data_IF_002685949048
#
_entry.id   IF_002685949048
#
_cell.length_a   1.000
_cell.length_b   1.000
_cell.length_c   1.000
_cell.angle_alpha   90.00
_cell.angle_beta   90.00
_cell.angle_gamma   90.00
#
_symmetry.space_group_name_H-M   'P 1'
#
loop_
_entity.id
_entity.type
_entity.pdbx_description
1 polymer ?
#
# COMPACT_ATOMS: atom_id res chain seq x y z
N UNK A 1 -4.85 20.92 -32.70
CA UNK A 1 -5.24 19.69 -31.83
C UNK A 1 -6.71 20.48 -30.70
N UNK A 2 -6.58 21.23 -29.97
CA UNK A 2 -7.93 21.52 -29.20
C UNK A 2 -9.56 21.58 -29.83
N UNK A 3 -10.01 22.03 -31.10
CA UNK A 3 -10.47 21.57 -31.75
C UNK A 3 -11.65 20.41 -31.95
N UNK A 4 -10.43 19.10 -32.02
CA UNK A 4 -10.61 18.23 -31.84
C UNK A 4 -11.55 17.55 -30.07
N UNK A 5 -10.99 18.02 -29.01
CA UNK A 5 -11.43 17.87 -27.58
C UNK A 5 -13.01 18.53 -27.50
N UNK A 6 -13.38 19.69 -28.21
CA UNK A 6 -14.58 19.95 -27.92
C UNK A 6 -16.04 19.07 -28.48
N UNK A 7 -15.56 18.57 -29.49
CA UNK A 7 -16.70 17.60 -30.55
C UNK A 7 -17.17 16.41 -29.60
N UNK A 8 -16.30 15.43 -28.45
CA UNK A 8 -16.36 14.74 -28.11
C UNK A 8 -17.28 14.98 -26.34
N UNK A 9 -17.50 16.37 -26.36
CA UNK A 9 -17.90 16.72 -24.81
C UNK A 9 -19.62 16.50 -25.10
N UNK A 10 -20.29 16.27 -26.08
CA UNK A 10 -21.53 16.26 -26.47
C UNK A 10 -21.94 14.44 -25.78
N UNK A 11 -22.51 13.75 -25.35
CA UNK A 11 -22.88 12.71 -24.45
C UNK A 11 -22.26 11.50 -24.22
N UNK A 12 -21.96 12.50 -22.43
CA UNK A 12 -21.84 11.49 -21.54
C UNK A 12 -23.27 11.71 -20.96
N UNK A 13 -23.78 10.14 -20.55
CA UNK A 13 -25.03 10.13 -19.94
C UNK A 13 -25.24 10.96 -18.64
N UNK A 14 -26.21 11.43 -18.11
CA UNK A 14 -26.41 12.49 -16.85
C UNK A 14 -26.79 10.97 -15.77
N UNK A 15 -25.50 11.38 -14.82
CA UNK A 15 -25.42 10.29 -13.63
C UNK A 15 -26.39 10.52 -12.97
N UNK A 16 -27.28 9.05 -12.55
CA UNK A 16 -28.43 8.57 -12.04
C UNK A 16 -27.57 7.32 -11.26
N UNK A 17 -26.51 7.08 -10.94
CA UNK A 17 -26.12 5.64 -10.26
C UNK A 17 -25.83 6.27 -8.50
N UNK A 18 -26.30 5.38 -7.49
CA UNK A 18 -26.28 5.89 -5.90
C UNK A 18 -24.59 5.51 -6.33
N UNK A 19 -23.90 6.68 -5.38
CA UNK A 19 -22.54 7.05 -4.87
C UNK A 19 -22.01 5.72 -4.09
N UNK A 20 -22.74 5.11 -3.66
CA UNK A 20 -22.34 3.50 -2.64
C UNK A 20 -22.05 2.62 -3.88
N UNK A 21 -23.10 2.65 -5.01
CA UNK A 21 -22.82 1.67 -5.67
C UNK A 21 -21.90 1.53 -6.64
N UNK A 22 -21.64 3.12 -6.99
CA UNK A 22 -19.97 3.60 -7.87
C UNK A 22 -18.71 3.19 -7.46
N UNK A 23 -19.29 3.54 -5.54
CA UNK A 23 -18.08 3.18 -4.72
C UNK A 23 -17.93 1.71 -4.43
N UNK A 24 -18.33 0.36 -4.50
CA UNK A 24 -18.15 -0.66 -4.56
C UNK A 24 -17.82 -1.40 -6.27
N UNK A 25 -18.28 -0.74 -7.00
CA UNK A 25 -17.88 -1.09 -8.43
C UNK A 25 -16.52 -0.76 -8.72
N UNK A 26 -16.15 0.35 -7.97
CA UNK A 26 -14.65 0.89 -8.36
C UNK A 26 -13.69 0.01 -6.89
N UNK A 27 -14.29 -0.59 -6.00
CA UNK A 27 -13.26 -1.43 -4.96
C UNK A 27 -13.19 -2.69 -5.58
N UNK A 28 -14.13 -3.13 -5.96
CA UNK A 28 -13.99 -4.70 -6.61
C UNK A 28 -12.85 -4.24 -7.70
N UNK A 29 -13.21 -3.16 -9.12
CA UNK A 29 -12.09 -3.51 -9.50
C UNK A 29 -10.65 -2.69 -9.65
N UNK A 30 -10.16 -2.01 -8.22
CA UNK A 30 -9.47 -1.69 -7.84
C UNK A 30 -8.60 -3.41 -6.86
N UNK A 31 -9.26 -3.87 -6.85
CA UNK A 31 -9.15 -4.92 -6.09
C UNK A 31 -8.57 -6.18 -6.99
N UNK A 32 -9.13 -6.15 -8.53
CA UNK A 32 -8.91 -6.99 -9.20
C UNK A 32 -8.19 -7.02 -10.10
N UNK A 33 -7.59 -5.49 -10.12
CA UNK A 33 -6.46 -5.15 -11.11
C UNK A 33 -5.48 -5.58 -9.77
N UNK A 34 -5.47 -4.75 -8.29
CA UNK A 34 -3.96 -5.18 -7.68
C UNK A 34 -3.83 -6.72 -7.39
N UNK A 35 -4.87 -7.36 -7.34
CA UNK A 35 -4.33 -9.04 -7.26
C UNK A 35 -3.96 -9.57 -8.60
N UNK A 36 -4.29 -9.07 -9.72
CA UNK A 36 -3.67 -9.52 -11.22
C UNK A 36 -2.43 -8.50 -11.68
N UNK A 37 -1.80 -7.76 -10.38
CA UNK A 37 -0.58 -7.69 -10.51
C UNK A 37 0.56 -8.36 -9.79
N UNK A 38 0.73 -9.30 -10.00
CA UNK A 38 1.93 -10.00 -9.69
C UNK A 38 3.23 -9.22 -9.11
N UNK A 39 3.57 -8.39 -10.36
CA UNK A 39 5.11 -7.77 -10.16
C UNK A 39 4.90 -6.86 -9.09
N UNK A 40 3.93 -6.07 -8.82
CA UNK A 40 3.78 -5.29 -7.61
C UNK A 40 3.87 -5.68 -6.23
N UNK A 41 3.28 -7.23 -6.15
CA UNK A 41 3.44 -7.75 -4.87
C UNK A 41 4.95 -8.39 -5.15
N UNK A 42 5.33 -8.99 -5.94
CA UNK A 42 6.80 -9.74 -5.69
C UNK A 42 7.78 -8.61 -5.31
N UNK A 43 7.50 -7.22 -5.84
CA UNK A 43 8.73 -6.65 -5.74
C UNK A 43 8.54 -5.78 -3.82
N UNK A 44 7.34 -6.03 -3.42
CA UNK A 44 7.77 -5.85 -2.31
C UNK A 44 7.98 -6.83 -0.98
N UNK A 45 7.46 -8.29 -1.55
CA UNK A 45 7.88 -9.47 -0.71
C UNK A 45 9.85 -9.28 -1.03
N UNK A 46 10.30 -9.29 -2.03
CA UNK A 46 11.37 -8.81 -2.37
C UNK A 46 12.64 -7.94 -0.96
N UNK A 47 11.14 -6.73 -1.19
CA UNK A 47 12.12 -5.59 -0.33
C UNK A 47 11.89 -6.29 1.07
N UNK A 48 11.07 -6.46 1.58
CA UNK A 48 10.62 -6.78 2.84
C UNK A 48 11.50 -7.97 3.51
N UNK A 49 11.79 -8.75 2.59
CA UNK A 49 12.70 -10.03 3.05
C UNK A 49 14.01 -9.58 3.20
N UNK A 50 14.19 -8.18 2.61
CA UNK A 50 15.62 -7.71 2.32
C UNK A 50 16.13 -6.71 3.82
N UNK A 51 14.67 -6.00 3.71
CA UNK A 51 14.86 -5.54 5.23
C UNK A 51 14.99 -6.06 6.49
N UNK A 52 14.04 -7.44 6.53
CA UNK A 52 13.78 -8.31 7.71
C UNK A 52 15.13 -9.17 7.84
N UNK A 53 16.21 -9.58 6.87
CA UNK A 53 17.28 -10.25 6.78
C UNK A 53 18.74 -9.03 7.20
N UNK A 54 18.35 -7.56 6.88
CA UNK A 54 19.37 -6.88 7.39
C UNK A 54 19.54 -6.44 8.86
N UNK A 55 18.28 -6.85 9.18
CA UNK A 55 17.82 -6.01 10.74
C UNK A 55 18.13 -7.11 11.41
N UNK A 56 18.18 -8.60 10.93
CA UNK A 56 18.13 -8.87 12.01
C UNK A 56 19.51 -10.10 11.74
N UNK A 57 20.42 -9.59 10.90
CA UNK A 57 21.53 -10.00 11.03
C UNK A 57 22.54 -9.02 12.29
N UNK A 58 22.16 -7.78 11.47
CA UNK A 58 22.85 -6.53 12.71
C UNK A 58 22.80 -7.13 14.44
N UNK A 59 21.69 -7.14 14.61
CA UNK A 59 21.10 -7.34 15.85
C UNK A 59 21.08 -8.78 16.80
N UNK A 60 21.54 -9.56 16.12
CA UNK A 60 21.56 -11.28 16.29
C UNK A 60 21.66 -11.41 17.88
N UNK A 61 20.47 -12.01 18.67
CA UNK A 61 20.66 -12.29 20.34
C UNK A 61 21.19 -11.24 21.16
N UNK A 62 20.95 -10.11 20.74
CA UNK A 62 21.10 -9.00 21.44
C UNK A 62 20.55 -8.81 23.13
N UNK A 63 21.10 -9.14 24.02
CA UNK A 63 20.81 -8.89 25.48
C UNK A 63 20.55 -7.25 26.35
N UNK A 64 21.14 -6.30 25.52
CA UNK A 64 21.09 -4.78 26.21
C UNK A 64 19.58 -4.14 25.69
N UNK A 65 18.79 -4.05 27.13
CA UNK A 65 17.75 -3.42 26.59
C UNK A 65 17.69 -2.21 25.74
N UNK A 66 18.60 -1.39 25.59
CA UNK A 66 18.62 -0.29 24.93
C UNK A 66 18.94 -0.31 23.98
N UNK A 67 19.67 -1.06 23.73
CA UNK A 67 19.80 -1.72 22.07
C UNK A 67 18.38 -2.20 21.01
N UNK A 68 18.12 -2.75 22.01
CA UNK A 68 16.41 -3.03 21.80
C UNK A 68 15.15 -2.37 21.05
N UNK A 69 15.26 -1.03 21.86
CA UNK A 69 14.57 0.07 21.51
C UNK A 69 15.24 0.94 20.58
N UNK A 70 16.35 0.86 20.32
CA UNK A 70 17.12 2.06 19.15
C UNK A 70 16.64 0.79 17.68
N UNK A 71 17.03 -0.16 17.81
CA UNK A 71 16.63 -1.18 16.86
C UNK A 71 14.96 -1.22 16.08
N UNK A 72 14.16 -1.23 17.53
CA UNK A 72 12.58 -0.79 16.84
C UNK A 72 12.68 0.89 15.77
N UNK A 73 13.06 1.43 16.43
CA UNK A 73 13.24 2.81 15.89
C UNK A 73 13.97 2.48 14.41
N UNK A 74 14.94 2.13 14.07
CA UNK A 74 15.52 1.90 12.68
C UNK A 74 14.93 1.14 11.97
N UNK A 75 14.43 -0.04 12.28
CA UNK A 75 13.29 -0.80 12.14
C UNK A 75 12.12 0.11 11.37
N UNK A 76 11.44 0.55 12.21
CA UNK A 76 10.53 1.66 11.76
C UNK A 76 10.58 2.41 10.47
N UNK A 77 12.05 3.09 10.63
CA UNK A 77 12.47 3.91 10.13
C UNK A 77 12.38 3.53 8.81
N UNK A 78 13.60 2.27 8.32
CA UNK A 78 13.75 1.80 7.39
C UNK A 78 12.11 0.97 6.08
N UNK A 79 10.39 0.95 7.04
CA UNK A 79 9.55 0.82 6.70
C UNK A 79 9.35 1.73 5.87
N UNK A 80 9.21 2.62 7.17
CA UNK A 80 8.96 4.31 6.10
C UNK A 80 9.74 4.81 5.10
N UNK A 81 10.91 4.53 4.58
CA UNK A 81 12.12 4.72 3.63
C UNK A 81 11.61 3.93 2.63
N UNK A 82 11.34 2.78 3.35
CA UNK A 82 10.83 1.72 1.85
C UNK A 82 9.41 1.83 1.55
N UNK A 83 8.23 2.90 1.55
CA UNK A 83 7.55 3.26 0.94
C UNK A 83 7.54 4.69 0.23
N UNK A 84 8.52 5.07 0.20
CA UNK A 84 9.16 6.29 -1.20
C UNK A 84 9.09 5.80 -2.06
N UNK A 85 10.02 4.92 -2.48
CA UNK A 85 9.33 3.88 -4.10
C UNK A 85 8.15 3.85 -4.65
N UNK A 86 7.12 3.79 -3.81
CA UNK A 86 5.69 4.05 -4.05
C UNK A 86 5.19 5.02 -5.02
N UNK A 87 5.99 6.52 -4.68
CA UNK A 87 5.35 7.72 -5.47
C UNK A 87 5.43 7.67 -6.92
N UNK A 88 6.74 6.27 -7.85
CA UNK A 88 7.17 6.56 -8.46
C UNK A 88 5.68 5.75 -9.44
N UNK A 89 5.25 5.12 -8.66
CA UNK A 89 3.98 3.75 -8.90
C UNK A 89 2.90 4.52 -9.22
N UNK A 90 2.52 5.14 -8.34
CA UNK A 90 1.34 6.02 -8.32
C UNK A 90 1.74 7.42 -8.96
N UNK A 91 2.99 8.08 -9.59
CA UNK A 91 3.01 8.93 -10.44
C UNK A 91 2.78 8.38 -12.00
N UNK A 92 3.11 7.15 -12.40
CA UNK A 92 2.80 6.21 -13.40
C UNK A 92 1.20 5.98 -13.47
N UNK A 93 0.33 5.78 -12.36
CA UNK A 93 -1.02 5.55 -12.60
C UNK A 93 -1.64 6.48 -12.78
N UNK A 94 -1.02 8.22 -12.64
CA UNK A 94 -1.75 9.55 -13.24
C UNK A 94 -2.29 9.77 -14.20
N UNK A 95 -1.60 9.19 -15.07
CA UNK A 95 -2.05 9.15 -16.76
C UNK A 95 -3.71 8.80 -17.03
N UNK A 96 -3.93 7.44 -16.09
CA UNK A 96 -5.40 6.28 -16.11
C UNK A 96 -6.49 7.18 -15.53
N UNK A 97 -6.02 8.16 -14.84
CA UNK A 97 -6.53 8.80 -13.51
C UNK A 97 -7.31 10.22 -14.28
N UNK A 98 -6.63 10.59 -15.33
CA UNK A 98 -6.71 11.75 -16.25
C UNK A 98 -7.60 11.47 -17.08
N UNK A 99 -7.82 10.65 -17.58
CA UNK A 99 -8.38 9.96 -18.30
C UNK A 99 -10.11 9.50 -17.75
N UNK A 100 -9.72 8.82 -16.87
CA UNK A 100 -11.38 8.51 -16.31
C UNK A 100 -11.89 9.41 -15.49
N UNK A 101 -10.76 10.62 -15.09
CA UNK A 101 -11.67 12.27 -14.58
C UNK A 101 -12.38 12.86 -15.44
N UNK A 102 -11.53 12.84 -16.90
CA UNK A 102 -12.53 13.26 -18.22
C UNK A 102 -14.09 12.76 -18.62
N UNK A 103 -13.61 11.54 -18.52
CA UNK A 103 -15.22 10.84 -18.86
C UNK A 103 -16.12 10.57 -17.75
N UNK A 104 -16.02 11.70 -16.53
CA UNK A 104 -16.74 12.03 -15.42
C UNK A 104 -17.35 10.52 -14.97
N UNK A 105 -16.94 9.73 -14.71
CA UNK A 105 -17.14 8.21 -14.40
C UNK A 105 -17.60 8.03 -12.75
N UNK A 106 -16.81 9.02 -12.21
CA UNK A 106 -16.56 9.09 -10.71
C UNK A 106 -16.48 10.32 -9.55
N UNK A 107 -16.58 10.21 -9.03
CA UNK A 107 -16.19 11.68 -7.58
C UNK A 107 -14.67 11.47 -7.35
N UNK A 108 -13.70 12.30 -7.62
CA UNK A 108 -12.63 12.13 -7.20
C UNK A 108 -12.39 12.12 -6.35
N UNK A 109 -13.31 11.99 -5.02
CA UNK A 109 -12.83 11.99 -3.72
C UNK A 109 -13.33 10.08 -3.52
N UNK A 110 -14.28 9.70 -4.61
CA UNK A 110 -14.41 8.49 -4.22
C UNK A 110 -13.38 7.43 -4.49
N UNK A 111 -12.67 7.90 -5.86
CA UNK A 111 -11.70 7.19 -5.95
C UNK A 111 -10.40 7.02 -5.28
N UNK A 112 -10.07 8.15 -4.74
CA UNK A 112 -8.66 8.31 -3.84
C UNK A 112 -9.06 7.59 -2.80
N UNK A 113 -10.47 7.49 -2.33
CA UNK A 113 -10.92 6.39 -1.03
C UNK A 113 -10.94 5.26 -1.05
N UNK A 114 -11.33 4.61 -2.67
CA UNK A 114 -11.49 3.34 -2.85
C UNK A 114 -9.89 2.95 -3.15
N UNK A 115 -9.10 3.79 -3.77
CA UNK A 115 -7.63 3.19 -3.79
C UNK A 115 -7.16 2.70 -2.38
N UNK A 116 -6.94 4.14 -1.97
CA UNK A 116 -6.61 3.37 -0.42
C UNK A 116 -7.07 3.07 0.55
N UNK A 117 -8.02 2.40 0.32
CA UNK A 117 -8.49 1.07 1.10
C UNK A 117 -8.40 -0.09 0.05
N UNK A 118 -7.89 -0.19 -0.66
CA UNK A 118 -7.43 -1.09 -1.39
C UNK A 118 -6.63 -1.86 -1.05
N UNK A 119 -5.09 -0.52 -0.97
CA UNK A 119 -3.85 -0.61 -0.41
C UNK A 119 -3.85 -1.16 0.96
N UNK A 120 -4.72 -0.85 2.19
CA UNK A 120 -4.60 -1.11 3.58
C UNK A 120 -4.36 -2.37 3.70
N UNK A 121 -5.33 -3.55 3.49
CA UNK A 121 -5.07 -5.19 3.90
C UNK A 121 -3.99 -5.64 2.94
N UNK A 122 -3.37 -5.03 2.26
CA UNK A 122 -2.22 -5.54 1.76
C UNK A 122 -1.09 -4.95 2.37
N UNK A 123 -0.51 -4.27 2.69
CA UNK A 123 0.00 -3.16 3.64
C UNK A 123 0.20 -3.89 5.62
N UNK A 124 -1.44 -4.60 5.39
CA UNK A 124 -1.33 -5.32 6.62
C UNK A 124 -0.78 -6.35 6.86
N UNK A 125 -0.88 -7.27 5.78
CA UNK A 125 -0.23 -8.62 5.48
C UNK A 125 1.42 -8.35 5.84
N UNK A 126 2.40 -7.26 5.25
CA UNK A 126 3.42 -7.17 4.68
C UNK A 126 3.55 -6.81 6.23
N UNK A 127 3.45 -6.04 7.09
CA UNK A 127 3.40 -5.39 8.74
C UNK A 127 3.29 -6.75 9.33
N UNK A 128 2.56 -7.49 9.44
CA UNK A 128 2.47 -9.13 10.19
C UNK A 128 3.60 -9.97 10.20
N UNK A 129 4.26 -10.05 8.45
CA UNK A 129 4.89 -10.66 7.96
C UNK A 129 6.02 -10.38 8.33
N UNK A 130 6.55 -8.92 8.49
CA UNK A 130 7.31 -8.25 8.94
C UNK A 130 7.81 -8.17 10.42
N UNK A 131 6.87 -8.07 10.98
CA UNK A 131 6.77 -8.03 12.54
C UNK A 131 6.98 -9.68 13.08
N UNK A 132 6.68 -10.39 12.22
CA UNK A 132 6.56 -12.08 12.56
C UNK A 132 8.26 -12.10 12.56
N UNK A 133 8.59 -11.98 11.54
CA UNK A 133 9.90 -12.30 11.37
C UNK A 133 10.82 -11.76 12.23
N UNK A 134 10.86 -10.42 12.44
CA UNK A 134 11.45 -9.42 13.47
C UNK A 134 11.83 -9.77 14.84
N UNK A 135 10.66 -10.53 14.87
CA UNK A 135 10.73 -11.10 16.77
C UNK A 135 11.25 -12.09 16.90
N UNK A 136 11.01 -12.75 16.14
CA UNK A 136 12.34 -14.15 16.11
C UNK A 136 14.13 -13.44 16.09
N UNK A 137 14.47 -12.79 15.62
CA UNK A 137 15.67 -12.27 15.09
C UNK A 137 16.39 -11.33 16.57
N UNK A 138 15.51 -10.90 17.38
CA UNK A 138 15.65 -10.27 18.51
C UNK A 138 15.23 -10.93 19.71
N UNK A 139 14.98 -11.92 19.41
CA UNK A 139 14.75 -13.06 20.94
C UNK A 139 13.57 -11.59 21.94
N UNK A 140 12.85 -11.23 21.45
CA UNK A 140 11.35 -10.94 22.59
C UNK A 140 10.98 -11.81 23.28
N UNK A 141 10.19 -11.57 24.79
CA UNK A 141 9.40 -12.29 25.14
C UNK A 141 8.49 -12.71 25.11
N UNK A 142 7.73 -13.99 25.13
CA UNK A 142 6.70 -14.62 24.79
C UNK A 142 5.27 -14.18 24.98
N UNK A 143 5.27 -13.06 26.15
CA UNK A 143 4.40 -13.21 26.75
C UNK A 143 3.82 -11.40 25.64
N UNK A 144 5.00 -10.55 24.90
CA UNK A 144 4.60 -9.69 24.12
C UNK A 144 4.27 -9.87 22.92
N UNK A 145 3.86 -11.14 22.60
CA UNK A 145 3.74 -11.25 20.91
C UNK A 145 2.43 -11.06 20.40
N UNK A 146 0.98 -10.77 21.13
CA UNK A 146 -0.39 -10.26 20.99
C UNK A 146 0.10 -8.79 20.53
N UNK A 147 0.55 -7.79 21.46
CA UNK A 147 0.84 -6.30 20.87
C UNK A 147 2.03 -6.25 19.67
N UNK A 148 2.98 -7.19 19.91
CA UNK A 148 3.61 -7.54 18.56
C UNK A 148 3.55 -7.20 17.46
N UNK A 149 2.21 -8.04 17.18
CA UNK A 149 1.07 -8.27 15.89
C UNK A 149 0.45 -7.31 15.63
N UNK A 150 -0.29 -6.53 16.51
CA UNK A 150 -0.73 -5.57 16.43
C UNK A 150 -0.51 -4.17 16.10
N UNK A 151 0.73 -4.21 16.53
CA UNK A 151 2.01 -3.00 15.78
C UNK A 151 2.62 -3.00 14.54
#
# INVERSE_FOLDING_TARGET
>A
EEHYLEHERGSYPRRLVSLWKMFWLNLYRHRDVLIRDPVFVKQRCIQMSFQGIMLGTIFWNEQQHYLKISVLFIASTMVMMGNLAMVEIVAAKKRIYCIHRNCNLFFTSIYGVTEALTEVPLHAVEAIAFSFTFYFFIGFYPQSFPVFLLC
#
